data_IF_235775830544
#
_entry.id   IF_235775830544
#
_cell.length_a   1.000
_cell.length_b   1.000
_cell.length_c   1.000
_cell.angle_alpha   90.00
_cell.angle_beta   90.00
_cell.angle_gamma   90.00
#
_symmetry.space_group_name_H-M   'P 1'
#
loop_
_entity.id
_entity.type
_entity.pdbx_description
1 polymer ?
#
# COMPACT_ATOMS: atom_id res chain seq x y z
N UNK A 1 -27.59 -12.81 4.39
CA UNK A 1 -26.01 -12.31 3.94
C UNK A 1 -25.65 -12.79 5.35
N UNK A 2 -24.70 -13.30 4.93
CA UNK A 2 -23.44 -13.59 5.95
C UNK A 2 -23.08 -12.66 6.93
N UNK A 3 -22.86 -11.52 6.92
CA UNK A 3 -22.89 -10.44 7.96
C UNK A 3 -23.54 -10.09 8.59
N UNK A 4 -24.74 -10.76 8.24
CA UNK A 4 -25.84 -10.35 9.34
C UNK A 4 -26.77 -11.50 10.04
N UNK A 5 -26.47 -12.41 10.01
CA UNK A 5 -26.73 -14.11 10.18
C UNK A 5 -26.09 -14.06 11.62
N UNK A 6 -27.04 -14.75 12.40
CA UNK A 6 -26.59 -15.00 14.06
C UNK A 6 -26.24 -15.47 14.41
N UNK A 7 -25.99 -16.69 13.41
CA UNK A 7 -25.10 -17.85 13.83
C UNK A 7 -23.62 -17.50 13.57
N UNK A 8 -23.47 -16.16 13.29
CA UNK A 8 -21.84 -15.93 12.85
C UNK A 8 -21.02 -14.82 13.81
N UNK A 9 -20.65 -15.82 14.54
CA UNK A 9 -19.69 -15.00 16.15
C UNK A 9 -18.62 -14.74 15.74
N UNK A 10 -18.06 -14.22 14.42
CA UNK A 10 -16.70 -13.53 14.02
C UNK A 10 -16.80 -13.19 12.64
N UNK A 11 -16.70 -11.82 12.23
CA UNK A 11 -16.22 -11.66 10.29
C UNK A 11 -14.89 -11.16 10.34
N UNK A 12 -13.85 -12.22 9.55
CA UNK A 12 -12.99 -11.05 8.85
C UNK A 12 -13.06 -10.95 7.34
N UNK A 13 -12.26 -9.76 7.17
CA UNK A 13 -12.77 -9.41 5.80
C UNK A 13 -11.27 -8.44 5.40
N UNK A 14 -10.75 -9.00 4.19
CA UNK A 14 -10.13 -7.89 3.55
C UNK A 14 -10.47 -7.85 2.14
N UNK A 15 -10.09 -6.48 1.86
CA UNK A 15 -10.91 -5.67 0.84
C UNK A 15 -10.82 -4.42 0.71
N UNK A 16 -11.79 -3.20 0.41
CA UNK A 16 -12.00 -2.09 -0.05
C UNK A 16 -12.12 -1.26 1.59
N UNK A 17 -11.84 -0.29 1.47
CA UNK A 17 -12.50 0.19 2.90
C UNK A 17 -13.96 0.76 2.64
N UNK A 18 -14.39 1.18 1.60
CA UNK A 18 -15.97 1.23 1.76
C UNK A 18 -16.79 0.08 1.53
N UNK A 19 -16.10 -0.91 1.10
CA UNK A 19 -16.68 -2.41 1.77
C UNK A 19 -16.79 -2.70 3.12
N UNK A 20 -15.10 -2.37 3.70
CA UNK A 20 -14.99 -2.54 5.11
C UNK A 20 -16.24 -1.66 6.17
N UNK A 21 -16.16 -0.65 5.68
CA UNK A 21 -16.96 -0.18 6.56
C UNK A 21 -18.78 -0.47 6.50
N UNK A 22 -19.39 -1.10 5.07
CA UNK A 22 -20.47 -1.45 5.07
C UNK A 22 -20.64 -2.80 6.06
N UNK A 23 -19.41 -3.70 5.75
CA UNK A 23 -19.72 -4.97 6.71
C UNK A 23 -19.79 -4.48 7.94
N UNK A 24 -18.93 -3.53 8.89
CA UNK A 24 -18.49 -3.76 10.01
C UNK A 24 -19.98 -2.86 10.51
N UNK A 25 -21.25 -2.02 9.52
CA UNK A 25 -22.56 -1.70 10.19
C UNK A 25 -23.26 -2.68 10.06
N UNK A 26 -22.74 -3.15 9.09
CA UNK A 26 -24.05 -5.06 9.03
C UNK A 26 -24.00 -5.78 10.46
N UNK A 27 -22.45 -6.03 10.72
CA UNK A 27 -21.60 -7.00 12.15
C UNK A 27 -22.53 -6.46 13.34
N UNK A 28 -23.10 -5.02 13.30
CA UNK A 28 -23.48 -4.21 14.66
C UNK A 28 -24.58 -4.49 14.73
N UNK A 29 -25.27 -5.04 14.08
CA UNK A 29 -26.76 -5.87 14.16
C UNK A 29 -26.94 -6.74 15.51
N UNK A 30 -26.05 -7.76 15.51
CA UNK A 30 -25.73 -9.26 16.28
C UNK A 30 -24.52 -9.07 17.05
N UNK A 31 -23.79 -8.16 17.28
CA UNK A 31 -22.77 -7.77 18.16
C UNK A 31 -21.38 -8.38 17.28
N UNK A 32 -21.25 -8.75 16.45
CA UNK A 32 -20.14 -9.75 16.26
C UNK A 32 -18.81 -9.24 16.03
N UNK A 33 -17.90 -9.76 16.62
CA UNK A 33 -16.21 -9.54 16.51
C UNK A 33 -16.02 -8.70 14.69
N UNK A 34 -15.35 -8.13 14.80
CA UNK A 34 -14.95 -7.99 13.05
C UNK A 34 -13.43 -7.88 13.15
N UNK A 35 -12.42 -8.53 12.13
CA UNK A 35 -11.52 -7.90 12.09
C UNK A 35 -11.05 -7.49 10.34
N UNK A 36 -10.82 -6.12 9.95
CA UNK A 36 -10.74 -5.91 9.16
C UNK A 36 -9.44 -5.61 8.41
N UNK A 37 -8.74 -5.95 7.38
CA UNK A 37 -7.97 -5.30 6.65
C UNK A 37 -8.17 -5.14 5.32
N UNK A 38 -8.03 -3.77 5.53
CA UNK A 38 -8.39 -3.09 3.93
C UNK A 38 -7.29 -2.00 3.68
N UNK A 39 -7.52 -1.31 2.04
CA UNK A 39 -7.11 -0.36 1.58
C UNK A 39 -5.75 0.27 2.15
N UNK A 40 -4.27 0.03 1.37
CA UNK A 40 -3.07 1.08 2.26
C UNK A 40 -2.81 2.10 0.88
N UNK A 41 -2.02 3.01 1.39
CA UNK A 41 -1.48 3.93 0.68
C UNK A 41 0.14 4.40 1.21
N UNK A 42 0.96 3.43 0.99
CA UNK A 42 1.90 3.04 1.25
C UNK A 42 3.09 3.94 1.08
N UNK A 43 3.72 4.42 2.08
CA UNK A 43 4.58 5.90 1.73
C UNK A 43 5.72 4.72 2.22
N UNK A 44 6.80 5.31 1.08
CA UNK A 44 8.68 5.17 0.97
C UNK A 44 9.32 6.16 0.93
N UNK A 45 9.55 6.23 2.08
CA UNK A 45 11.17 7.52 2.28
C UNK A 45 11.98 7.36 1.87
N UNK A 46 12.67 7.68 0.97
CA UNK A 46 13.54 7.79 0.11
C UNK A 46 14.72 8.34 0.54
N UNK A 47 15.82 8.53 1.85
CA UNK A 47 17.14 9.39 2.22
C UNK A 47 18.51 9.58 1.09
N UNK A 48 18.86 10.33 0.80
CA UNK A 48 19.84 10.72 -0.05
C UNK A 48 20.95 10.09 0.32
N UNK A 49 21.37 9.32 1.12
CA UNK A 49 22.48 8.31 1.29
C UNK A 49 22.48 7.37 0.58
N UNK A 50 21.33 6.33 0.07
CA UNK A 50 21.09 5.42 -0.39
C UNK A 50 22.01 5.40 -1.84
N UNK A 51 22.30 3.76 -1.91
CA UNK A 51 23.03 3.20 -2.97
C UNK A 51 21.49 3.27 -4.21
N UNK A 52 21.55 4.19 -5.09
CA UNK A 52 20.40 4.66 -5.95
C UNK A 52 20.13 3.50 -6.68
N UNK A 53 20.87 2.75 -7.25
CA UNK A 53 20.91 1.77 -8.34
C UNK A 53 20.44 0.48 -7.46
N UNK A 54 20.39 0.51 -6.68
CA UNK A 54 20.40 -0.99 -5.97
C UNK A 54 18.75 -0.78 -5.43
N UNK A 55 19.10 0.54 -4.93
CA UNK A 55 17.38 0.65 -4.26
C UNK A 55 15.85 1.04 -4.80
N UNK A 56 16.87 1.91 -5.91
CA UNK A 56 15.62 2.53 -7.13
C UNK A 56 14.96 1.03 -7.68
N UNK A 57 15.91 0.17 -8.00
CA UNK A 57 15.12 -1.31 -8.66
C UNK A 57 14.17 -1.55 -7.48
N UNK A 58 14.51 -2.15 -6.24
CA UNK A 58 13.65 -2.42 -4.89
C UNK A 58 12.89 -1.81 -5.03
N UNK A 59 12.20 -0.22 -4.79
CA UNK A 59 11.11 0.19 -4.40
C UNK A 59 10.21 0.39 -5.93
N UNK A 60 11.30 0.32 -6.96
CA UNK A 60 10.12 0.02 -8.12
C UNK A 60 9.82 -1.03 -8.53
N UNK A 61 10.09 -2.42 -8.21
CA UNK A 61 9.60 -3.83 -8.13
C UNK A 61 8.88 -3.70 -6.79
N UNK A 62 8.71 -3.31 -5.76
CA UNK A 62 7.45 -3.29 -5.15
C UNK A 62 6.40 -2.21 -4.70
N UNK A 63 6.64 -1.23 -5.63
CA UNK A 63 5.42 -0.24 -5.91
C UNK A 63 4.89 -0.94 -7.29
N UNK A 64 5.49 -1.57 -8.10
CA UNK A 64 4.70 -2.33 -9.48
C UNK A 64 4.51 -3.45 -9.68
N UNK A 65 5.04 -4.67 -8.91
CA UNK A 65 4.54 -5.81 -8.60
C UNK A 65 3.04 -6.33 -8.57
N UNK A 66 3.18 -7.73 -9.29
CA UNK A 66 1.29 -7.69 -9.58
C UNK A 66 0.32 -6.12 -10.29
N UNK A 67 1.38 -5.51 -10.86
CA UNK A 67 0.55 -4.50 -11.64
C UNK A 67 0.08 -3.43 -10.55
N UNK A 68 0.61 -3.48 -9.47
CA UNK A 68 0.32 -2.11 -8.20
C UNK A 68 -0.70 -2.49 -7.54
N UNK A 69 -1.88 -3.90 -7.44
CA UNK A 69 -2.47 -4.65 -6.98
C UNK A 69 -2.25 -5.75 -5.30
N UNK A 70 -1.29 -5.00 -4.88
CA UNK A 70 -1.34 -5.56 -3.23
C UNK A 70 -1.77 -4.03 -2.39
N UNK A 71 -2.31 -4.58 -1.46
CA UNK A 71 -2.55 -3.90 -0.34
C UNK A 71 -1.55 -3.06 0.25
N UNK A 72 -0.63 -3.92 0.16
CA UNK A 72 1.28 -3.23 0.65
C UNK A 72 2.02 -2.56 0.29
N UNK A 73 1.50 -2.94 -1.15
CA UNK A 73 2.35 -1.86 -2.48
C UNK A 73 3.05 -0.84 -2.25
N UNK A 74 3.76 0.01 -1.94
CA UNK A 74 4.73 1.15 -2.51
C UNK A 74 3.47 2.01 -3.28
N UNK A 75 2.78 2.78 -3.15
CA UNK A 75 1.77 3.66 -3.63
C UNK A 75 2.18 5.43 -3.59
N UNK A 76 2.73 5.64 -2.44
CA UNK A 76 3.79 7.16 -2.66
C UNK A 76 5.17 6.97 -2.58
N UNK A 77 6.11 7.58 -3.41
CA UNK A 77 7.30 7.41 -3.16
C UNK A 77 7.80 8.62 -2.95
N UNK A 78 8.85 9.26 -1.54
CA UNK A 78 9.10 10.66 -1.32
C UNK A 78 10.47 9.77 -1.49
N UNK A 79 11.40 10.94 -2.46
CA UNK A 79 12.72 10.90 -2.57
C UNK A 79 13.55 12.72 -2.06
N UNK A 80 14.29 11.90 -1.15
CA UNK A 80 15.10 13.38 -0.90
C UNK A 80 15.51 14.42 -2.00
N UNK A 81 15.56 15.53 -2.05
CA UNK A 81 15.43 16.25 -3.63
C UNK A 81 16.67 16.45 -4.14
N UNK A 82 17.71 16.38 -2.96
CA UNK A 82 19.10 16.05 -3.82
C UNK A 82 19.65 14.72 -4.87
N UNK A 83 19.02 13.78 -4.31
CA UNK A 83 18.73 12.48 -5.19
C UNK A 83 17.55 12.37 -6.39
N UNK A 84 16.79 13.19 -6.55
CA UNK A 84 15.52 12.93 -6.42
C UNK A 84 15.46 12.38 -8.56
N UNK A 85 16.13 13.27 -8.73
CA UNK A 85 16.40 13.12 -10.53
C UNK A 85 17.01 12.09 -11.16
N UNK A 86 18.39 11.49 -10.51
CA UNK A 86 18.70 10.18 -10.23
C UNK A 86 18.05 9.16 -9.90
N UNK A 87 17.27 9.28 -8.49
CA UNK A 87 16.18 8.38 -8.33
C UNK A 87 15.07 8.10 -9.55
N UNK A 88 14.64 9.24 -9.87
CA UNK A 88 13.54 9.48 -11.02
C UNK A 88 14.12 8.39 -11.90
N UNK A 89 14.85 8.58 -12.70
CA UNK A 89 15.17 7.91 -14.05
C UNK A 89 15.88 6.60 -14.07
N UNK A 90 16.40 6.14 -12.32
CA UNK A 90 16.43 4.82 -12.59
C UNK A 90 15.50 4.11 -12.17
N UNK A 91 14.07 4.22 -11.34
CA UNK A 91 12.72 4.17 -11.15
C UNK A 91 12.04 3.52 -13.08
N UNK A 92 12.24 4.88 -13.95
CA UNK A 92 11.53 4.87 -14.92
C UNK A 92 12.37 3.83 -16.09
N UNK A 93 14.03 3.95 -15.71
CA UNK A 93 14.76 2.79 -16.27
C UNK A 93 13.99 1.37 -16.01
N UNK A 94 14.28 0.94 -14.55
CA UNK A 94 13.69 -0.40 -14.31
C UNK A 94 12.35 -0.74 -15.31
N UNK A 95 10.85 0.49 -15.56
CA UNK A 95 9.97 0.50 -15.70
C UNK A 95 10.01 -0.26 -17.17
N UNK A 96 11.21 0.41 -18.16
CA UNK A 96 11.32 0.63 -19.17
C UNK A 96 11.95 -1.56 -19.37
N UNK A 97 12.38 -1.79 -18.61
CA UNK A 97 12.97 -3.10 -18.87
C UNK A 97 12.16 -3.93 -18.67
N UNK A 98 11.27 -3.93 -18.21
CA UNK A 98 9.90 -4.46 -17.73
C UNK A 98 8.51 -4.78 -18.51
N UNK A 99 8.32 -5.97 -19.36
CA UNK A 99 7.11 -6.67 -20.51
C UNK A 99 6.06 -6.64 -19.83
N UNK A 100 4.75 -6.25 -20.36
CA UNK A 100 3.73 -5.69 -20.22
C UNK A 100 3.06 -7.28 -21.08
N UNK A 101 2.31 -8.23 -20.80
CA UNK A 101 1.57 -9.34 -21.27
C UNK A 101 0.62 -9.98 -20.50
N UNK A 102 0.16 -10.80 -21.49
CA UNK A 102 -1.25 -11.80 -20.94
C UNK A 102 -0.30 -12.83 -19.73
N UNK A 103 -1.93 -13.43 -19.21
CA UNK A 103 -1.77 -14.61 -18.17
C UNK A 103 -0.90 -15.61 -18.92
N UNK A 104 -0.65 -16.03 -19.91
CA UNK A 104 0.23 -17.05 -20.59
C UNK A 104 1.43 -16.88 -20.97
N UNK A 105 1.99 -15.38 -21.10
CA UNK A 105 3.48 -15.14 -21.30
C UNK A 105 4.10 -15.32 -20.20
N UNK A 106 5.27 -15.71 -20.09
CA UNK A 106 5.75 -16.25 -18.82
C UNK A 106 6.78 -15.05 -18.65
N UNK A 107 7.00 -14.37 -19.33
CA UNK A 107 8.16 -13.10 -19.44
C UNK A 107 7.34 -11.56 -19.15
N UNK A 108 5.82 -11.78 -19.07
CA UNK A 108 5.04 -10.67 -18.80
C UNK A 108 5.47 -10.35 -17.12
N UNK A 109 6.06 -9.07 -17.05
CA UNK A 109 6.33 -8.41 -15.48
C UNK A 109 4.34 -7.84 -14.91
N UNK A 110 4.04 -7.30 -16.47
CA UNK A 110 2.60 -6.52 -15.80
C UNK A 110 1.82 -7.11 -16.39
N UNK A 111 0.67 -7.71 -15.54
CA UNK A 111 -0.30 -8.44 -15.91
C UNK A 111 -1.42 -7.38 -16.33
N UNK A 112 -2.64 -7.91 -16.78
CA UNK A 112 -3.99 -6.99 -16.64
C UNK A 112 -4.21 -6.23 -15.64
N UNK A 113 -5.36 -5.00 -15.55
CA UNK A 113 -5.80 -5.25 -13.87
C UNK A 113 -7.21 -6.31 -13.90
N UNK A 114 -7.57 -6.85 -12.56
CA UNK A 114 -8.60 -7.53 -12.52
C UNK A 114 -9.79 -7.62 -12.96
N UNK A 115 -10.11 -6.23 -12.68
CA UNK A 115 -12.13 -6.14 -13.06
C UNK A 115 -12.13 -4.62 -13.68
N UNK A 116 -12.98 -5.07 -14.54
CA UNK A 116 -13.46 -3.61 -15.28
C UNK A 116 -13.72 -2.22 -13.97
N UNK A 117 -14.50 -2.55 -13.08
CA UNK A 117 -14.49 -1.42 -12.23
C UNK A 117 -13.14 -0.49 -11.66
N UNK A 118 -12.07 -1.21 -11.29
CA UNK A 118 -10.90 -1.23 -11.09
C UNK A 118 -10.34 -0.41 -12.42
N UNK A 119 -10.27 -0.71 -13.53
CA UNK A 119 -9.65 -0.73 -14.71
C UNK A 119 -10.36 0.86 -14.88
N UNK A 120 -11.81 0.85 -15.04
CA UNK A 120 -12.29 2.62 -15.15
C UNK A 120 -11.83 3.32 -13.71
N UNK A 121 -11.54 3.00 -12.59
CA UNK A 121 -10.93 4.14 -11.89
C UNK A 121 -9.92 4.46 -11.79
N UNK A 122 -8.87 3.28 -12.59
CA UNK A 122 -7.51 3.84 -12.65
C UNK A 122 -7.40 4.91 -14.17
N UNK A 123 -8.41 4.59 -15.35
CA UNK A 123 -8.96 5.60 -16.32
C UNK A 123 -9.27 6.91 -15.84
N UNK A 124 -9.70 7.17 -15.11
CA UNK A 124 -9.83 8.29 -14.25
C UNK A 124 -9.09 9.10 -13.81
N UNK A 125 -8.21 8.21 -13.14
CA UNK A 125 -6.69 8.86 -12.35
C UNK A 125 -6.03 9.23 -13.87
N UNK A 126 -5.81 8.63 -14.85
CA UNK A 126 -4.51 9.26 -15.95
C UNK A 126 -5.75 10.24 -16.20
N UNK A 127 -6.57 10.59 -16.78
CA UNK A 127 -7.70 11.39 -17.25
C UNK A 127 -7.41 12.56 -16.56
N UNK A 128 -7.71 12.28 -15.16
CA UNK A 128 -7.34 13.86 -14.28
C UNK A 128 -5.92 14.44 -14.86
N UNK A 129 -4.83 13.33 -14.49
CA UNK A 129 -3.37 13.64 -14.38
C UNK A 129 -3.00 14.50 -15.80
N UNK A 130 -4.03 13.44 -17.15
CA UNK A 130 -3.67 14.81 -18.36
C UNK A 130 -4.41 15.55 -18.58
N UNK A 131 -5.44 16.15 -17.66
CA UNK A 131 -6.25 17.76 -17.88
C UNK A 131 -5.97 18.29 -17.08
N UNK A 132 -4.56 17.83 -15.63
CA UNK A 132 -3.80 18.71 -14.59
C UNK A 132 -2.31 19.28 -15.38
N UNK A 133 -2.53 18.64 -16.65
CA UNK A 133 -0.67 18.21 -17.08
C UNK A 133 0.58 18.32 -16.38
N UNK A 134 0.22 17.41 -15.17
CA UNK A 134 0.97 16.75 -14.33
C UNK A 134 2.20 15.70 -15.19
N UNK A 135 3.29 15.53 -15.37
CA UNK A 135 4.37 14.73 -15.84
C UNK A 135 4.41 13.29 -15.73
N UNK A 136 3.82 12.74 -16.16
CA UNK A 136 3.73 11.03 -16.84
C UNK A 136 5.03 10.38 -17.29
N UNK A 137 5.30 9.90 -16.60
CA UNK A 137 7.11 8.86 -17.61
C UNK A 137 6.59 7.90 -17.40
N UNK A 138 5.63 7.28 -18.16
CA UNK A 138 5.34 5.64 -18.79
C UNK A 138 6.36 4.86 -19.48
N UNK A 139 6.17 3.83 -19.39
CA UNK A 139 7.13 2.63 -19.50
C UNK A 139 7.18 2.80 -21.38
N UNK A 140 8.05 2.82 -21.78
CA UNK A 140 8.27 3.12 -23.29
C UNK A 140 8.65 1.44 -24.29
N UNK A 141 8.48 0.20 -23.09
CA UNK A 141 8.14 -0.98 -23.79
C UNK A 141 6.52 -1.75 -23.33
N UNK A 142 6.07 -0.95 -22.71
CA UNK A 142 4.04 -1.16 -23.21
C UNK A 142 3.89 -1.31 -24.76
N UNK A 143 2.60 -1.91 -24.86
CA UNK A 143 1.94 -1.80 -25.71
C UNK A 143 0.97 -0.73 -25.92
N UNK A 144 1.59 -0.01 -27.36
CA UNK A 144 0.55 1.14 -27.41
C UNK A 144 -1.27 1.30 -27.33
N UNK A 145 -1.71 -0.29 -27.68
CA UNK A 145 -3.00 -0.36 -27.47
C UNK A 145 -3.24 -2.13 -26.69
N UNK A 146 -3.88 -2.71 -25.60
CA UNK A 146 -4.06 -3.52 -25.45
C UNK A 146 -5.56 -4.06 -26.46
N UNK A 147 -5.18 -5.13 -27.15
CA UNK A 147 -6.11 -5.25 -28.13
C UNK A 147 -7.45 -5.77 -27.16
N UNK A 148 -7.13 -6.66 -26.50
CA UNK A 148 -8.13 -6.95 -25.43
C UNK A 148 -7.81 -7.41 -23.64
N UNK A 149 -8.85 -7.14 -22.93
CA UNK A 149 -8.22 -7.05 -22.03
C UNK A 149 -8.16 -6.03 -20.96
N UNK A 150 -7.87 -5.82 -19.47
CA UNK A 150 -7.94 -4.70 -18.80
C UNK A 150 -6.53 -4.00 -18.61
N UNK A 151 -5.71 -4.00 -19.61
CA UNK A 151 -4.30 -3.81 -19.58
C UNK A 151 -4.20 -2.05 -19.52
N UNK A 152 -3.19 -2.22 -18.27
CA UNK A 152 -2.72 -0.27 -17.51
C UNK A 152 -1.58 -0.30 -18.06
N UNK A 153 -0.87 0.73 -18.73
CA UNK A 153 0.53 0.86 -18.54
C UNK A 153 1.09 1.33 -17.28
N UNK A 154 2.58 0.81 -16.98
CA UNK A 154 3.05 0.94 -15.29
C UNK A 154 3.26 2.55 -15.94
N UNK A 155 3.03 3.49 -14.83
CA UNK A 155 3.53 5.22 -14.46
C UNK A 155 3.59 5.24 -13.84
N UNK A 156 4.55 6.40 -13.71
CA UNK A 156 5.37 7.04 -12.95
C UNK A 156 5.11 8.76 -12.96
N UNK A 157 4.37 9.46 -11.97
CA UNK A 157 3.65 10.45 -12.11
C UNK A 157 5.03 11.11 -11.09
N UNK A 158 5.60 12.34 -11.95
CA UNK A 158 6.64 12.94 -11.35
C UNK A 158 6.33 14.52 -10.58
N UNK A 159 6.18 14.60 -9.33
CA UNK A 159 6.31 15.55 -8.41
C UNK A 159 5.17 16.33 -8.65
N UNK A 160 3.28 15.62 -8.55
CA UNK A 160 2.01 15.91 -8.42
C UNK A 160 2.18 16.56 -6.85
N UNK A 161 0.94 17.53 -7.17
CA UNK A 161 0.73 18.23 -5.96
C UNK A 161 0.22 17.27 -4.84
N UNK A 162 0.86 17.59 -3.26
CA UNK A 162 0.38 16.61 -2.46
C UNK A 162 -1.22 16.22 -2.33
N UNK A 163 -2.02 17.25 -2.22
CA UNK A 163 -3.67 17.35 -2.43
C UNK A 163 -3.96 16.61 -3.53
N UNK A 164 -3.43 16.45 -4.53
CA UNK A 164 -4.02 15.21 -5.34
C UNK A 164 -4.66 14.08 -5.57
N UNK A 165 -5.79 13.73 -6.19
CA UNK A 165 -6.23 12.16 -5.82
C UNK A 165 -4.98 11.43 -6.04
N UNK A 166 -4.55 11.70 -6.88
CA UNK A 166 -3.02 10.36 -7.09
C UNK A 166 -2.64 10.27 -6.02
N UNK A 167 -2.08 11.17 -5.19
CA UNK A 167 -0.97 10.74 -3.74
C UNK A 167 -2.46 10.53 -2.93
N UNK A 168 -3.35 11.12 -2.35
CA UNK A 168 -4.66 10.97 -1.22
C UNK A 168 -5.13 9.45 -1.60
N UNK A 169 -5.63 8.84 -3.06
CA UNK A 169 -6.24 7.47 -2.87
C UNK A 169 -5.68 6.86 -3.29
N UNK A 170 -5.86 5.64 -2.76
CA UNK A 170 -5.31 4.47 -2.84
C UNK A 170 -5.89 4.01 -3.97
N UNK A 171 -4.46 4.14 -5.41
CA UNK A 171 -4.81 3.72 -7.06
C UNK A 171 -5.59 2.09 -7.04
N UNK A 172 -4.66 0.83 -6.44
CA UNK A 172 -4.61 -0.34 -6.59
C UNK A 172 -4.32 -0.62 -8.22
N UNK A 173 -2.69 -0.11 -8.74
CA UNK A 173 -3.35 -0.43 -9.82
C UNK A 173 -1.45 0.22 -9.98
N UNK A 174 -0.58 0.16 -11.38
CA UNK A 174 0.49 0.50 -11.47
C UNK A 174 0.63 1.91 -11.85
N UNK A 175 0.32 2.55 -11.08
CA UNK A 175 0.27 4.40 -11.53
C UNK A 175 0.55 4.69 -9.90
N UNK A 176 1.83 5.54 -9.59
CA UNK A 176 2.95 5.64 -8.34
C UNK A 176 2.77 7.14 -9.05
N UNK A 177 3.23 7.79 -7.86
CA UNK A 177 3.27 9.47 -7.51
C UNK A 177 4.68 9.25 -6.74
N UNK A 178 5.65 9.95 -7.36
CA UNK A 178 6.94 10.53 -6.63
C UNK A 178 7.13 11.93 -6.11
N UNK A 179 7.41 12.32 -4.95
CA UNK A 179 7.14 13.49 -4.74
C UNK A 179 8.74 13.81 -4.18
N UNK A 180 9.30 14.72 -4.06
CA UNK A 180 10.60 15.80 -3.30
C UNK A 180 10.35 15.84 -2.07
N UNK A 181 11.56 15.93 -1.28
CA UNK A 181 11.41 16.11 0.30
C UNK A 181 12.70 16.54 0.37
N UNK A 182 12.76 18.05 1.10
CA UNK A 182 13.94 18.88 2.00
C UNK A 182 14.27 18.23 3.47
N UNK A 183 13.13 17.89 3.92
CA UNK A 183 12.84 18.41 5.41
C UNK A 183 12.37 16.90 6.25
N UNK A 184 12.90 16.43 7.00
CA UNK A 184 12.31 15.10 7.65
C UNK A 184 10.88 15.63 8.27
N UNK A 185 10.88 15.76 9.29
CA UNK A 185 9.64 16.21 9.93
C UNK A 185 8.74 16.43 8.61
N UNK A 186 8.70 17.41 8.17
CA UNK A 186 7.73 17.12 6.62
C UNK A 186 7.58 16.19 6.15
N UNK A 187 8.51 15.48 5.70
CA UNK A 187 8.30 14.41 4.71
C UNK A 187 7.18 13.60 5.86
N UNK A 188 7.84 13.09 7.12
CA UNK A 188 7.12 12.49 8.10
C UNK A 188 5.74 12.46 7.97
N UNK A 189 5.37 13.94 8.32
CA UNK A 189 4.02 14.65 8.36
C UNK A 189 3.47 14.47 7.27
N UNK A 190 3.84 14.38 5.70
CA UNK A 190 3.12 14.06 4.84
C UNK A 190 3.01 12.65 4.22
N UNK A 191 4.06 12.11 4.95
CA UNK A 191 3.77 10.72 4.73
C UNK A 191 2.13 9.83 5.71
N UNK A 192 2.45 10.52 6.56
CA UNK A 192 1.09 10.29 7.73
C UNK A 192 0.12 11.37 7.09
N UNK A 193 -0.13 12.32 6.37
CA UNK A 193 -1.23 12.95 6.01
C UNK A 193 -3.02 11.95 5.09
N UNK A 194 -2.00 10.92 5.19
CA UNK A 194 -2.93 9.94 4.71
C UNK A 194 -3.97 9.26 5.21
N UNK A 195 -5.14 9.66 5.47
CA UNK A 195 -6.37 8.44 6.34
C UNK A 195 -6.11 6.80 6.44
N UNK A 196 -5.09 6.67 5.33
CA UNK A 196 -4.59 5.03 5.46
C UNK A 196 -3.80 4.68 5.55
N UNK A 197 -3.09 3.89 6.68
CA UNK A 197 -1.92 3.50 7.45
C UNK A 197 -1.80 1.86 7.07
N UNK A 198 -1.36 1.71 6.72
CA UNK A 198 -1.49 -0.11 6.01
C UNK A 198 0.12 0.02 6.11
N UNK A 199 1.00 0.01 5.58
CA UNK A 199 2.18 -0.33 5.65
C UNK A 199 3.11 1.34 5.45
N UNK A 200 4.29 1.58 5.67
CA UNK A 200 5.22 2.82 5.33
C UNK A 200 6.70 1.99 5.61
N UNK A 201 7.74 2.73 5.15
CA UNK A 201 9.14 2.56 5.14
C UNK A 201 10.08 3.57 4.50
N UNK A 202 11.45 3.43 5.55
CA UNK A 202 12.33 4.48 5.06
C UNK A 202 13.66 3.54 4.51
N UNK A 203 14.66 4.15 3.83
CA UNK A 203 15.65 3.51 3.26
C UNK A 203 16.71 4.84 2.99
N UNK A 204 17.37 4.12 4.11
CA UNK A 204 18.86 5.27 4.05
C UNK A 204 20.25 4.35 4.91
N UNK A 205 21.14 4.46 4.44
CA UNK A 205 22.44 3.53 4.71
C UNK A 205 22.36 3.92 6.29
N UNK A 206 22.45 5.24 6.56
CA UNK A 206 22.28 5.53 8.45
C UNK A 206 20.55 5.07 8.77
N UNK A 207 21.01 3.79 8.89
CA UNK A 207 20.14 2.88 9.83
C UNK A 207 19.71 3.49 10.85
N UNK A 208 20.43 4.26 12.40
CA UNK A 208 19.79 4.82 13.14
C UNK A 208 19.06 6.03 13.08
N UNK A 209 19.02 6.48 11.82
CA UNK A 209 18.29 7.96 11.19
C UNK A 209 16.82 7.75 11.19
N UNK A 210 17.14 6.32 9.86
CA UNK A 210 15.36 5.64 9.05
C UNK A 210 14.96 5.39 10.41
N UNK A 211 15.58 4.42 11.66
CA UNK A 211 14.72 3.83 12.44
C UNK A 211 13.79 4.94 13.31
N UNK A 212 14.52 6.13 13.30
CA UNK A 212 14.23 7.80 14.28
C UNK A 212 12.98 8.00 13.24
N UNK A 213 12.97 8.15 11.91
CA UNK A 213 11.42 8.61 10.84
C UNK A 213 10.95 7.21 11.14
N UNK A 214 11.08 6.48 11.04
CA UNK A 214 10.24 5.38 10.61
C UNK A 214 9.23 4.85 12.42
N UNK A 215 10.22 5.51 13.41
CA UNK A 215 9.14 5.23 14.79
C UNK A 215 8.24 6.03 14.83
N UNK A 216 8.13 7.78 14.14
CA UNK A 216 7.15 8.14 14.16
C UNK A 216 5.58 7.96 13.12
N UNK A 217 6.14 6.94 12.02
CA UNK A 217 5.00 6.69 11.15
C UNK A 217 3.85 5.79 11.71
N UNK A 218 2.79 6.44 11.35
CA UNK A 218 1.18 6.19 11.45
C UNK A 218 0.80 5.06 10.27
N UNK A 219 1.52 3.77 10.79
CA UNK A 219 1.30 2.48 9.77
C UNK A 219 0.83 1.33 10.63
N UNK A 220 0.04 0.05 10.22
CA UNK A 220 0.33 -1.15 11.32
C UNK A 220 1.36 -1.99 10.76
N UNK A 221 2.14 -1.95 9.56
CA UNK A 221 3.52 -2.65 9.51
C UNK A 221 4.64 -1.37 8.70
N UNK A 222 5.73 -1.13 9.69
CA UNK A 222 7.54 0.03 9.47
C UNK A 222 8.03 -1.46 8.99
N UNK A 223 8.64 -0.62 7.63
CA UNK A 223 10.13 -0.96 7.61
C UNK A 223 10.77 0.14 7.19
N UNK A 224 12.62 -0.88 7.24
CA UNK A 224 13.58 -0.20 7.21
C UNK A 224 14.45 -0.42 6.45
N UNK A 225 15.00 -0.18 5.30
CA UNK A 225 15.72 -0.62 4.14
C UNK A 225 14.92 -2.03 3.66
N UNK A 226 13.78 -1.79 3.82
CA UNK A 226 13.04 -3.15 3.01
C UNK A 226 11.14 -2.69 2.95
N UNK A 227 10.76 -3.09 2.49
CA UNK A 227 9.15 -3.29 2.67
C UNK A 227 8.51 -4.65 2.12
N UNK A 228 7.29 -4.89 2.55
CA UNK A 228 6.37 -5.58 2.42
C UNK A 228 6.90 -7.21 2.60
N UNK A 229 8.21 -7.26 3.54
CA UNK A 229 8.65 -8.26 4.29
C UNK A 229 7.56 -9.04 5.21
N UNK A 230 7.12 -9.80 5.09
CA UNK A 230 6.44 -10.33 6.79
C UNK A 230 6.30 -12.09 6.62
N UNK A 231 5.95 -12.19 8.17
CA UNK A 231 6.00 -13.77 8.49
C UNK A 231 5.14 -13.54 9.32
N UNK A 232 4.58 -14.99 8.92
CA UNK A 232 3.50 -15.58 9.49
C UNK A 232 3.00 -15.45 11.19
N UNK A 233 4.60 -14.99 11.79
CA UNK A 233 4.33 -15.04 13.65
C UNK A 233 4.68 -13.95 13.71
N UNK A 234 4.53 -12.52 13.07
CA UNK A 234 4.79 -11.94 13.12
C UNK A 234 2.86 -10.44 12.66
N UNK A 235 2.44 -9.96 13.37
CA UNK A 235 1.23 -9.68 13.62
C UNK A 235 1.10 -8.76 12.33
N UNK A 236 0.10 -8.94 11.39
CA UNK A 236 -0.52 -7.93 10.22
C UNK A 236 -1.82 -7.45 10.52
N UNK A 237 -1.98 -6.34 9.80
CA UNK A 237 -3.12 -5.28 9.89
C UNK A 237 -2.68 -3.96 9.95
N UNK A 238 -3.74 -3.19 9.42
CA UNK A 238 -3.82 -1.57 8.99
C UNK A 238 -3.87 -0.17 10.73
N UNK A 239 -3.57 0.94 10.85
CA UNK A 239 -4.12 1.37 11.30
C UNK A 239 -4.93 2.70 10.51
N UNK A 240 -5.63 3.35 11.30
CA UNK A 240 -6.50 4.54 10.68
C UNK A 240 -7.94 3.67 9.71
N UNK A 241 -7.55 4.07 8.53
CA UNK A 241 -8.86 3.48 8.22
C UNK A 241 -8.24 2.19 7.14
N UNK A 242 -7.28 1.82 7.40
CA UNK A 242 -6.58 0.34 6.66
C UNK A 242 -6.71 -0.69 7.43
N UNK A 243 -7.30 -0.57 8.95
CA UNK A 243 -8.03 -1.68 9.21
C UNK A 243 -8.38 -1.35 11.11
N UNK A 244 -8.94 -2.70 11.20
CA UNK A 244 -9.40 -2.89 12.51
C UNK A 244 -8.80 -4.21 13.05
N UNK A 245 -8.37 -4.52 14.17
CA UNK A 245 -7.36 -5.60 14.43
C UNK A 245 -6.12 -5.84 14.04
N UNK A 246 -5.88 -7.46 13.91
CA UNK A 246 -4.66 -7.70 13.27
C UNK A 246 -4.60 -9.07 12.91
N UNK A 247 -4.54 -9.67 12.03
CA UNK A 247 -3.95 -11.01 11.36
C UNK A 247 -2.77 -11.51 11.78
N UNK A 248 -2.39 -12.81 11.83
CA UNK A 248 -1.06 -13.52 11.98
C UNK A 248 -0.48 -12.99 13.30
N UNK A 249 0.70 -13.67 13.45
CA UNK A 249 0.80 -13.66 15.04
C UNK A 249 0.11 -14.33 16.27
N UNK A 250 0.57 -14.44 16.99
CA UNK A 250 -0.36 -14.20 18.54
C UNK A 250 -1.41 -13.50 18.58
N UNK A 251 -1.05 -12.10 17.97
CA UNK A 251 -2.39 -10.81 18.18
C UNK A 251 -3.41 -11.24 17.39
N UNK A 252 -3.14 -11.74 16.30
CA UNK A 252 -4.03 -12.44 15.44
C UNK A 252 -4.89 -13.84 15.93
N UNK A 253 -3.99 -14.27 16.02
CA UNK A 253 -3.79 -15.36 16.60
C UNK A 253 -5.51 -15.56 18.18
N UNK A 254 -5.01 -14.76 18.80
CA UNK A 254 -5.92 -14.20 19.98
C UNK A 254 -7.32 -13.22 19.38
N UNK A 255 -7.41 -12.53 18.32
CA UNK A 255 -8.48 -12.18 17.47
C UNK A 255 -9.52 -12.95 17.48
N UNK A 256 -8.89 -14.37 17.49
CA UNK A 256 -9.93 -15.60 17.09
C UNK A 256 -10.56 -16.19 18.14
N UNK A 257 -10.11 -16.12 19.87
CA UNK A 257 -10.51 -16.84 20.53
C UNK A 257 -11.05 -15.82 21.61
N UNK A 258 -12.08 -16.06 22.51
CA UNK A 258 -12.75 -15.35 23.39
C UNK A 258 -12.13 -15.64 24.59
N UNK A 259 -11.30 -14.55 25.41
CA UNK A 259 -11.06 -14.40 27.31
C UNK A 259 -11.88 -14.85 27.66
N UNK A 260 -12.29 -15.70 28.73
CA UNK A 260 -12.42 -15.84 29.96
C UNK A 260 -11.82 -16.06 31.24
N UNK A 261 -12.44 -15.39 31.80
CA UNK A 261 -12.13 -14.80 33.58
C UNK A 261 -12.31 -15.93 34.19
N UNK A 262 -12.36 -16.81 35.01
CA UNK A 262 -12.40 -18.02 35.81
C UNK A 262 -12.38 -17.41 37.20
N UNK A 263 -13.22 -17.37 38.23
CA UNK A 263 -12.75 -17.16 39.69
C UNK A 263 -13.49 -18.62 40.48
N UNK A 264 -12.18 -18.91 41.13
CA UNK A 264 -12.76 -19.80 42.17
C UNK A 264 -12.53 -19.51 43.79
N UNK A 265 -13.77 -18.97 44.56
CA UNK A 265 -13.55 -18.50 45.71
C UNK A 265 -13.49 -19.88 46.40
N UNK A 266 -12.31 -20.47 47.39
CA UNK A 266 -12.62 -21.41 48.76
C UNK A 266 -12.93 -20.78 49.93
N UNK A 267 -13.92 -21.17 50.38
CA UNK A 267 -14.16 -21.01 52.17
C UNK A 267 -13.08 -21.22 52.87
N UNK A 268 -12.36 -20.08 53.43
CA UNK A 268 -11.22 -20.83 54.18
C UNK A 268 -10.15 -19.55 54.60
N UNK A 269 -10.56 -18.05 54.47
CA UNK A 269 -9.69 -17.30 54.72
C UNK A 269 -10.52 -16.04 54.73
#
# INVERSE_FOLDING_TARGET
MLTAHPGVAKVSFTGSTETGKKIMASCASTLKRVTLELGGNDAAIVCEDVDIPTVAGKVAFLAYVHSGQICMNIKRIYVHESIYDDFRSAVVGFLDNMQSGGFSDPEAFFGPIQNKMQFEKLQRLYGEIDKQGWKSLTSTNGTTKPEKGYQIQPTLIDNPPEDSEIVQAEPFGPIVPMMKWPDEDDVVTRANASNLGLGASVWSKDVPRARRMAEQLEAGSIWVNTHFEVAPNVPFGGHKSSGIGMDWGEVGLKGWCNPQAYWVKHSGA
#
